data_IF_697518051771
#
_entry.id   IF_697518051771
#
_cell.length_a   1.000
_cell.length_b   1.000
_cell.length_c   1.000
_cell.angle_alpha   90.00
_cell.angle_beta   90.00
_cell.angle_gamma   90.00
#
_symmetry.space_group_name_H-M   'P 1'
#
loop_
_entity.id
_entity.type
_entity.pdbx_description
1 polymer ?
#
# COMPACT_ATOMS: atom_id res chain seq x y z
N UNK A 1 -17.58 -1.63 16.27
CA UNK A 1 -16.26 -0.96 15.13
C UNK A 1 -16.65 -0.10 15.64
N UNK A 2 -15.24 0.83 15.53
CA UNK A 2 -14.86 1.74 15.46
C UNK A 2 -14.31 2.72 14.11
N UNK A 3 -15.03 3.56 13.50
CA UNK A 3 -14.92 3.93 12.38
C UNK A 3 -14.02 5.53 12.13
N UNK A 4 -13.21 5.52 11.22
CA UNK A 4 -12.07 6.45 10.90
C UNK A 4 -12.73 7.75 10.62
N UNK A 5 -12.37 8.44 11.19
CA UNK A 5 -12.32 10.37 11.32
C UNK A 5 -11.95 10.47 9.56
N UNK A 6 -13.10 11.36 9.05
CA UNK A 6 -12.80 11.58 7.85
C UNK A 6 -11.62 12.97 7.75
N UNK A 7 -10.89 13.55 6.97
CA UNK A 7 -9.94 14.37 7.06
C UNK A 7 -10.24 15.61 5.71
N UNK A 8 -11.36 15.32 5.06
CA UNK A 8 -11.30 15.96 3.95
C UNK A 8 -12.00 17.78 4.32
N UNK A 9 -12.43 17.83 5.02
CA UNK A 9 -12.93 19.21 6.38
C UNK A 9 -11.40 20.15 6.06
N UNK A 10 -10.65 18.82 6.38
CA UNK A 10 -9.14 19.77 6.77
C UNK A 10 -7.97 19.93 5.42
N UNK A 11 -8.37 19.93 4.58
CA UNK A 11 -7.51 20.00 3.08
C UNK A 11 -6.82 21.48 2.90
N UNK A 12 -7.61 22.08 3.42
CA UNK A 12 -7.26 23.15 2.99
C UNK A 12 -6.78 24.11 4.36
N UNK A 13 -6.30 23.02 5.32
CA UNK A 13 -5.46 23.64 6.79
C UNK A 13 -4.26 22.27 7.09
N UNK A 14 -3.23 22.61 6.42
CA UNK A 14 -2.08 21.85 6.98
C UNK A 14 -1.83 21.58 8.39
N UNK A 15 -2.04 22.64 8.94
CA UNK A 15 -2.01 23.15 10.07
C UNK A 15 -2.31 22.02 10.79
N UNK A 16 -3.66 21.70 10.48
CA UNK A 16 -4.72 21.11 11.15
C UNK A 16 -4.60 19.58 10.91
N UNK A 17 -3.95 19.04 9.37
CA UNK A 17 -4.07 18.11 9.31
C UNK A 17 -2.56 17.28 9.94
N UNK A 18 -1.62 18.04 10.09
CA UNK A 18 -0.68 17.50 10.38
C UNK A 18 -0.71 17.24 12.27
N UNK A 19 -1.24 18.26 12.63
CA UNK A 19 -1.76 17.80 14.31
C UNK A 19 -2.75 16.58 14.42
N UNK A 20 -3.88 16.62 13.67
CA UNK A 20 -4.15 14.82 13.79
C UNK A 20 -3.45 13.77 13.25
N UNK A 21 -2.87 13.93 11.96
CA UNK A 21 -1.91 12.92 11.90
C UNK A 21 -0.86 12.34 13.10
N UNK A 22 -0.65 13.57 13.94
CA UNK A 22 0.63 13.34 14.79
C UNK A 22 -0.16 12.67 16.16
N UNK A 23 -1.38 13.63 16.19
CA UNK A 23 -2.31 12.77 17.61
C UNK A 23 -2.82 11.28 17.13
N UNK A 24 -3.25 10.57 16.19
CA UNK A 24 -4.31 9.67 16.07
C UNK A 24 -3.22 8.62 15.09
N UNK A 25 -2.32 9.29 14.52
CA UNK A 25 -0.78 8.38 13.96
C UNK A 25 -1.85 8.17 12.00
N UNK A 26 -2.72 8.30 11.55
CA UNK A 26 -3.24 8.29 10.15
C UNK A 26 -4.19 9.65 10.04
N UNK A 27 -4.59 9.48 8.69
CA UNK A 27 -5.22 10.81 8.21
C UNK A 27 -6.29 9.96 7.23
N UNK A 28 -7.63 9.83 7.07
CA UNK A 28 -8.18 9.33 6.58
C UNK A 28 -8.79 10.35 5.51
N UNK A 29 -8.63 10.03 3.98
CA UNK A 29 -9.31 11.16 3.09
C UNK A 29 -10.31 10.44 1.86
N UNK A 30 -11.15 10.87 1.45
CA UNK A 30 -12.23 10.72 0.59
C UNK A 30 -11.71 11.05 -0.32
N UNK A 31 -11.83 10.26 -1.83
CA UNK A 31 -11.92 10.87 -3.41
C UNK A 31 -11.20 11.53 -3.44
N UNK A 32 -9.58 11.01 -2.92
CA UNK A 32 -8.29 12.02 -3.32
C UNK A 32 -7.40 11.56 -4.30
N UNK A 33 -7.86 10.28 -4.86
CA UNK A 33 -7.32 9.67 -6.55
C UNK A 33 -8.34 9.92 -7.78
N UNK A 34 -7.33 9.33 -8.72
CA UNK A 34 -8.52 9.94 -9.70
C UNK A 34 -9.20 8.33 -10.05
N UNK A 35 -10.48 8.10 -9.59
CA UNK A 35 -10.85 7.44 -10.02
C UNK A 35 -11.09 6.23 -11.19
N UNK A 36 -11.08 7.31 -12.26
CA UNK A 36 -11.06 7.11 -13.85
C UNK A 36 -9.38 6.03 -13.97
N UNK A 37 -8.41 6.40 -13.57
CA UNK A 37 -6.83 5.85 -13.19
C UNK A 37 -6.96 4.54 -12.57
N UNK A 38 -7.89 4.51 -11.23
CA UNK A 38 -8.08 3.48 -10.30
C UNK A 38 -8.59 2.03 -11.08
N UNK A 39 -9.84 2.53 -11.83
CA UNK A 39 -10.91 1.66 -12.33
C UNK A 39 -9.59 1.20 -13.35
N UNK A 40 -9.14 1.77 -14.21
CA UNK A 40 -8.09 1.29 -15.88
C UNK A 40 -6.79 0.27 -14.75
N UNK A 41 -6.60 0.48 -13.62
CA UNK A 41 -5.50 -0.20 -12.79
C UNK A 41 -6.56 -1.52 -12.66
N UNK A 42 -7.42 -1.30 -12.09
CA UNK A 42 -8.36 -2.47 -11.63
C UNK A 42 -8.54 -3.69 -12.53
N UNK A 43 -9.42 -2.76 -13.56
CA UNK A 43 -9.19 -3.60 -15.30
C UNK A 43 -8.36 -4.28 -15.78
N UNK A 44 -7.11 -4.05 -15.55
CA UNK A 44 -6.11 -4.42 -16.25
C UNK A 44 -5.72 -5.62 -15.04
N UNK A 45 -5.54 -5.37 -13.85
CA UNK A 45 -5.29 -6.51 -12.64
C UNK A 45 -6.45 -7.82 -12.99
N UNK A 46 -7.39 -7.22 -13.11
CA UNK A 46 -8.72 -8.50 -12.80
C UNK A 46 -8.77 -9.05 -14.38
N UNK A 47 -8.27 -8.74 -15.91
CA UNK A 47 -7.38 -8.97 -16.81
C UNK A 47 -6.65 -10.28 -16.75
N UNK A 48 -5.71 -10.04 -16.08
CA UNK A 48 -4.25 -10.64 -15.65
C UNK A 48 -4.83 -11.81 -14.73
N UNK A 49 -5.92 -11.62 -13.74
CA UNK A 49 -6.06 -12.62 -13.13
C UNK A 49 -6.87 -13.46 -14.27
N UNK A 50 -7.77 -12.97 -14.97
CA UNK A 50 -8.36 -13.75 -15.60
C UNK A 50 -7.83 -14.74 -16.75
N UNK A 51 -6.87 -13.97 -17.04
CA UNK A 51 -6.16 -14.87 -18.09
C UNK A 51 -5.07 -16.02 -17.39
N UNK A 52 -4.77 -16.07 -15.98
CA UNK A 52 -4.45 -17.13 -15.48
C UNK A 52 -5.49 -17.62 -14.56
N UNK A 53 -6.59 -17.63 -15.41
CA UNK A 53 -7.80 -18.62 -14.60
C UNK A 53 -7.86 -18.51 -12.93
N UNK A 54 -7.73 -17.27 -12.57
CA UNK A 54 -8.19 -16.83 -11.50
C UNK A 54 -9.92 -17.01 -11.06
N UNK A 55 -10.40 -16.10 -12.03
CA UNK A 55 -11.96 -15.59 -12.02
C UNK A 55 -13.00 -16.40 -12.72
N UNK A 56 -14.02 -16.59 -11.65
CA UNK A 56 -15.00 -17.41 -11.89
C UNK A 56 -15.57 -17.35 -13.57
N UNK A 57 -15.72 -18.33 -14.36
CA UNK A 57 -15.69 -18.07 -15.65
C UNK A 57 -17.10 -17.34 -16.57
N UNK A 58 -17.52 -17.01 -17.67
CA UNK A 58 -18.58 -15.89 -17.64
C UNK A 58 -18.86 -14.98 -16.83
N UNK A 59 -17.91 -14.69 -15.65
CA UNK A 59 -18.44 -13.56 -14.67
C UNK A 59 -18.29 -11.92 -15.43
N UNK A 60 -19.10 -11.38 -15.30
CA UNK A 60 -18.55 -9.66 -15.13
C UNK A 60 -16.98 -9.89 -14.72
N UNK A 61 -16.45 -8.82 -15.67
CA UNK A 61 -14.97 -8.56 -15.26
C UNK A 61 -14.69 -7.60 -13.98
N UNK A 62 -15.58 -6.88 -13.89
CA UNK A 62 -15.37 -5.89 -13.17
C UNK A 62 -15.92 -6.34 -11.53
N UNK A 63 -16.67 -7.05 -11.47
CA UNK A 63 -17.02 -7.54 -10.17
C UNK A 63 -15.88 -8.62 -9.17
N UNK A 64 -14.74 -8.67 -10.46
CA UNK A 64 -14.03 -9.64 -9.83
C UNK A 64 -14.33 -11.21 -8.90
N UNK A 65 -15.26 -11.86 -9.40
CA UNK A 65 -15.90 -12.74 -9.38
C UNK A 65 -14.60 -14.37 -8.70
N UNK A 66 -13.95 -14.56 -8.22
CA UNK A 66 -13.70 -15.72 -8.30
C UNK A 66 -14.05 -17.11 -7.35
N UNK A 67 -13.46 -18.55 -8.22
CA UNK A 67 -13.87 -19.89 -7.66
C UNK A 67 -12.33 -20.03 -7.35
N UNK A 68 -11.21 -19.64 -7.60
CA UNK A 68 -9.70 -20.31 -7.41
C UNK A 68 -9.90 -20.29 -6.29
N UNK A 69 -8.96 -21.20 -5.74
CA UNK A 69 -8.22 -21.66 -4.02
C UNK A 69 -7.04 -19.98 -3.98
N UNK A 70 -7.20 -19.89 -2.64
CA UNK A 70 -6.41 -18.73 -2.47
C UNK A 70 -4.49 -19.10 -2.69
N UNK A 71 -4.18 -18.31 -3.15
CA UNK A 71 -2.80 -17.91 -3.78
C UNK A 71 -1.66 -17.67 -2.48
N UNK A 72 -0.89 -18.27 -1.95
CA UNK A 72 -0.02 -17.48 -1.78
C UNK A 72 0.84 -16.33 -2.31
N UNK A 73 1.16 -15.51 -1.41
CA UNK A 73 1.79 -14.15 -2.29
C UNK A 73 3.29 -14.43 -2.58
N UNK A 74 3.82 -14.15 -3.74
CA UNK A 74 5.02 -14.59 -3.55
C UNK A 74 5.33 -15.98 -4.47
N UNK A 75 4.06 -17.09 -4.58
CA UNK A 75 4.17 -18.62 -4.96
C UNK A 75 4.34 -18.23 -6.26
N UNK A 76 4.68 -19.93 -7.18
CA UNK A 76 5.06 -20.03 -8.13
C UNK A 76 3.66 -18.72 -9.29
N UNK A 77 2.16 -19.64 -8.62
CA UNK A 77 1.09 -19.59 -9.77
C UNK A 77 0.52 -18.03 -9.38
N UNK A 78 1.20 -17.30 -8.35
CA UNK A 78 0.43 -16.16 -8.02
C UNK A 78 1.86 -14.83 -8.98
N UNK A 79 2.57 -15.37 -9.24
CA UNK A 79 4.20 -14.43 -9.45
C UNK A 79 3.12 -13.76 -11.33
N UNK A 80 3.07 -14.80 -12.21
CA UNK A 80 2.92 -14.14 -13.72
C UNK A 80 1.83 -12.74 -13.51
N UNK A 81 0.95 -12.68 -12.97
CA UNK A 81 -0.05 -11.99 -12.70
C UNK A 81 0.66 -10.75 -11.90
N UNK A 82 1.52 -10.88 -10.75
CA UNK A 82 2.05 -9.57 -10.46
C UNK A 82 3.15 -9.26 -10.96
N UNK A 83 3.95 -10.27 -12.09
CA UNK A 83 4.70 -9.28 -12.96
C UNK A 83 4.05 -8.20 -13.77
N UNK A 84 3.09 -8.63 -14.71
CA UNK A 84 1.93 -8.14 -15.42
C UNK A 84 1.69 -6.56 -14.68
N UNK A 85 1.34 -6.66 -13.40
CA UNK A 85 0.85 -5.72 -12.65
C UNK A 85 1.81 -4.41 -12.31
N UNK A 86 3.21 -5.52 -11.81
CA UNK A 86 4.21 -4.39 -11.97
C UNK A 86 5.25 -3.94 -13.01
N UNK A 87 4.55 -4.21 -14.81
CA UNK A 87 5.18 -3.68 -15.78
C UNK A 87 3.92 -2.67 -15.76
N UNK A 88 2.62 -2.42 -15.43
CA UNK A 88 1.67 -1.61 -15.36
C UNK A 88 2.39 -0.33 -15.55
N UNK A 89 2.50 0.62 -16.13
CA UNK A 89 2.74 2.41 -16.00
C UNK A 89 1.35 2.73 -15.07
N UNK A 90 0.47 2.90 -15.14
CA UNK A 90 -0.41 3.48 -14.35
C UNK A 90 -0.62 3.32 -12.63
N UNK A 91 -0.51 1.76 -13.20
CA UNK A 91 -0.01 1.25 -11.57
C UNK A 91 0.96 1.46 -10.58
N UNK A 92 2.23 2.29 -11.31
CA UNK A 92 3.52 3.27 -10.50
C UNK A 92 2.82 4.90 -10.88
N UNK A 93 2.24 5.46 -11.58
CA UNK A 93 2.27 6.51 -11.83
C UNK A 93 0.88 7.62 -10.88
N UNK A 94 -0.06 6.30 -10.34
CA UNK A 94 -1.21 7.21 -9.60
C UNK A 94 -0.96 7.71 -8.18
N UNK A 95 0.04 7.08 -7.89
CA UNK A 95 0.76 7.59 -6.52
C UNK A 95 1.66 9.01 -7.11
N UNK A 96 1.55 9.69 -8.22
CA UNK A 96 2.38 10.43 -8.36
C UNK A 96 1.59 11.71 -8.80
N UNK A 97 0.33 11.62 -8.69
CA UNK A 97 -0.80 12.40 -8.97
C UNK A 97 -0.91 13.90 -7.74
N UNK A 98 -0.77 14.73 -8.30
CA UNK A 98 -0.74 16.50 -7.93
C UNK A 98 -1.24 16.86 -6.79
N UNK A 99 -2.56 15.97 -6.50
CA UNK A 99 -3.49 16.06 -5.52
C UNK A 99 -2.57 15.89 -4.21
N UNK A 100 -1.95 14.41 -4.24
CA UNK A 100 -1.53 13.36 -3.43
C UNK A 100 -0.60 14.11 -3.58
N UNK A 101 0.60 14.21 -4.23
CA UNK A 101 1.96 15.59 -4.32
C UNK A 101 1.80 16.53 -2.83
N UNK A 102 1.07 17.25 -3.42
CA UNK A 102 0.63 18.57 -2.49
C UNK A 102 0.31 18.22 -1.58
N UNK A 103 -0.44 17.23 -1.20
CA UNK A 103 -1.12 17.34 0.44
C UNK A 103 0.49 16.78 1.21
N UNK A 104 1.09 16.14 0.45
CA UNK A 104 2.23 15.44 1.22
C UNK A 104 3.36 16.45 1.33
N UNK A 105 3.55 17.47 0.51
CA UNK A 105 4.47 18.58 0.55
C UNK A 105 3.70 19.31 1.52
N UNK A 106 2.09 19.49 1.85
CA UNK A 106 1.97 20.03 3.08
C UNK A 106 1.93 19.57 4.59
N UNK A 107 2.02 18.02 4.69
CA UNK A 107 2.09 16.87 5.55
C UNK A 107 4.13 17.80 6.26
N UNK A 108 4.87 17.54 4.89
CA UNK A 108 6.23 17.63 5.80
C UNK A 108 6.70 18.86 5.78
N UNK A 109 5.98 19.63 5.20
CA UNK A 109 6.67 21.03 5.07
C UNK A 109 7.87 21.24 4.58
N UNK A 110 8.01 20.05 3.34
CA UNK A 110 9.27 20.15 2.89
C UNK A 110 8.93 19.54 1.34
N UNK A 111 9.77 19.47 0.25
CA UNK A 111 9.63 18.60 -1.20
C UNK A 111 9.77 17.55 -0.69
N UNK A 112 8.59 16.23 -1.09
CA UNK A 112 8.77 15.21 -0.91
C UNK A 112 9.17 14.30 -2.35
N UNK A 113 8.97 13.10 -1.95
CA UNK A 113 8.91 12.47 -2.93
C UNK A 113 8.26 10.80 -2.75
N UNK A 114 7.16 10.05 -3.56
CA UNK A 114 6.89 8.87 -3.24
C UNK A 114 8.09 7.75 -3.50
N UNK A 115 8.42 6.88 -2.94
CA UNK A 115 8.99 5.81 -3.13
C UNK A 115 8.64 5.15 -4.35
N UNK A 116 9.44 4.76 -5.07
CA UNK A 116 9.71 3.62 -6.41
C UNK A 116 8.78 2.72 -5.96
N UNK A 117 9.17 1.94 -4.96
CA UNK A 117 8.71 0.36 -4.84
C UNK A 117 6.72 0.87 -4.66
N UNK A 118 6.42 0.17 -5.03
CA UNK A 118 4.76 0.41 -5.42
C UNK A 118 3.88 -1.29 -4.99
N UNK A 119 3.11 -1.49 -4.52
CA UNK A 119 3.27 -2.93 -3.41
C UNK A 119 1.24 -3.39 -4.66
N UNK A 120 1.09 -4.19 -5.04
CA UNK A 120 -0.53 -4.92 -5.29
C UNK A 120 -0.69 -5.46 -4.28
N UNK A 121 -2.61 -5.55 -3.82
CA UNK A 121 -2.37 -6.51 -2.65
C UNK A 121 -3.88 -7.18 -3.54
N UNK A 122 -3.80 -8.72 -3.71
CA UNK A 122 -5.07 -9.46 -3.96
C UNK A 122 -4.90 -10.19 -3.10
N UNK A 123 -6.32 -9.84 -2.02
CA UNK A 123 -6.94 -10.47 -1.13
C UNK A 123 -7.96 -11.44 -2.08
N UNK A 124 -7.71 -12.88 -1.20
CA UNK A 124 -8.96 -13.74 -2.05
C UNK A 124 -9.95 -14.02 -0.87
N UNK A 125 -11.22 -14.24 -1.02
CA UNK A 125 -12.20 -14.33 -0.23
C UNK A 125 -12.03 -16.13 0.82
N UNK A 126 -12.10 -15.66 2.15
CA UNK A 126 -12.32 -16.93 3.37
C UNK A 126 -10.65 -17.35 3.37
N UNK A 127 -9.95 -16.32 2.80
CA UNK A 127 -8.42 -16.85 3.17
C UNK A 127 -7.58 -15.93 4.68
N UNK A 128 -8.24 -16.37 5.80
CA UNK A 128 -8.04 -15.55 7.02
C UNK A 128 -6.93 -15.95 7.92
N UNK A 129 -6.56 -16.84 7.62
CA UNK A 129 -5.00 -17.60 7.68
C UNK A 129 -3.78 -16.73 7.08
N UNK A 130 -4.20 -15.93 6.07
CA UNK A 130 -3.24 -15.27 4.99
C UNK A 130 -2.85 -13.99 5.17
N UNK A 131 -4.40 -12.99 6.16
CA UNK A 131 -4.28 -12.08 5.87
C UNK A 131 -2.30 -11.39 6.56
N UNK A 132 -2.54 -10.50 6.20
CA UNK A 132 -1.38 -9.06 6.74
C UNK A 132 -1.81 -9.16 8.14
N UNK A 133 -0.79 -9.30 8.91
CA UNK A 133 -0.94 -9.57 10.77
C UNK A 133 -0.69 -8.15 10.84
N UNK A 134 -1.06 -7.84 12.37
CA UNK A 134 -1.02 -6.62 13.04
C UNK A 134 0.85 -6.70 12.84
N UNK A 135 1.28 -5.17 12.00
CA UNK A 135 2.81 -5.20 11.94
C UNK A 135 2.86 -3.58 12.11
N UNK A 136 3.96 -2.85 12.06
CA UNK A 136 4.38 -1.57 11.56
C UNK A 136 4.87 -1.57 10.29
N UNK A 137 5.23 -0.46 9.54
CA UNK A 137 5.55 -0.58 8.43
C UNK A 137 7.46 -0.29 8.23
N UNK A 138 7.32 0.39 9.16
CA UNK A 138 8.70 0.89 9.93
C UNK A 138 9.67 -0.34 9.72
N UNK A 139 9.31 -0.87 10.69
CA UNK A 139 9.82 -2.75 10.52
C UNK A 139 10.38 -2.91 8.90
N UNK A 140 9.61 -2.98 7.72
CA UNK A 140 10.36 -3.53 6.43
C UNK A 140 10.66 -2.21 5.68
N UNK A 141 10.05 -1.17 6.08
CA UNK A 141 10.20 0.24 4.85
C UNK A 141 12.07 0.86 5.47
N UNK A 142 12.00 0.74 6.98
CA UNK A 142 13.19 1.72 7.54
C UNK A 142 13.48 2.76 7.29
N UNK A 143 14.88 3.79 7.01
CA UNK A 143 15.39 4.71 6.74
C UNK A 143 14.80 5.40 7.91
N UNK A 144 13.78 6.43 7.56
CA UNK A 144 12.53 7.51 8.26
C UNK A 144 11.52 6.83 9.49
N UNK A 145 11.31 7.72 10.51
CA UNK A 145 9.87 7.21 11.02
C UNK A 145 8.89 7.74 10.88
N UNK A 146 9.49 8.67 9.54
CA UNK A 146 8.70 9.95 9.18
C UNK A 146 8.07 9.76 8.10
N UNK A 147 8.12 8.51 7.49
CA UNK A 147 7.75 7.96 5.92
C UNK A 147 6.49 7.50 6.72
N UNK A 148 5.47 8.21 5.80
CA UNK A 148 4.09 8.04 5.49
C UNK A 148 3.85 6.53 4.58
N UNK A 149 2.70 5.96 4.99
CA UNK A 149 2.41 4.86 3.99
C UNK A 149 0.59 5.23 3.92
N UNK A 150 0.28 5.01 2.56
CA UNK A 150 -0.44 4.91 2.03
C UNK A 150 -1.00 3.73 1.74
N UNK A 151 -2.41 3.26 1.90
CA UNK A 151 -3.26 2.37 1.49
C UNK A 151 -4.38 2.88 0.60
N UNK A 152 -4.54 2.63 -0.62
CA UNK A 152 -5.91 2.51 -1.46
C UNK A 152 -6.51 1.38 -2.24
N UNK A 153 -7.76 1.50 -1.93
CA UNK A 153 -9.01 0.54 -2.41
C UNK A 153 -8.65 0.91 -4.33
N UNK A 154 -9.00 -0.61 -4.86
CA UNK A 154 -9.18 -0.87 -6.27
C UNK A 154 -10.66 -0.86 -6.73
N UNK A 155 -11.30 -0.36 -5.84
CA UNK A 155 -12.74 -0.43 -6.15
C UNK A 155 -12.95 -0.09 -4.54
N UNK A 156 -14.61 -0.49 -4.50
CA UNK A 156 -15.30 -0.51 -3.52
C UNK A 156 -15.02 -1.61 -2.32
N UNK A 157 -14.83 -1.18 -1.14
CA UNK A 157 -14.48 -2.21 -0.21
C UNK A 157 -15.55 -2.15 1.26
N UNK A 158 -16.39 -2.97 0.77
CA UNK A 158 -17.50 -2.97 2.20
C UNK A 158 -16.81 -3.55 3.32
N UNK A 159 -16.57 -3.62 4.24
CA UNK A 159 -16.18 -3.62 5.83
C UNK A 159 -16.32 -5.54 5.41
N UNK A 160 -17.28 -6.30 4.98
CA UNK A 160 -17.39 -7.69 4.19
C UNK A 160 -16.70 -8.03 3.26
N UNK A 161 -16.04 -7.62 2.46
CA UNK A 161 -14.29 -7.46 1.62
C UNK A 161 -13.18 -7.27 2.25
N UNK A 162 -13.24 -6.32 3.41
CA UNK A 162 -12.27 -6.38 4.56
C UNK A 162 -10.98 -5.58 4.09
N UNK A 163 -10.88 -4.01 4.19
CA UNK A 163 -9.92 -3.44 3.95
C UNK A 163 -8.76 -3.12 4.95
N UNK A 164 -8.01 -1.93 4.93
CA UNK A 164 -6.68 -2.16 6.01
C UNK A 164 -7.86 -1.37 7.17
N UNK A 165 -7.15 -2.27 8.42
CA UNK A 165 -7.39 -1.67 9.72
C UNK A 165 -6.44 -1.18 10.31
N UNK A 166 -6.31 -0.13 11.46
CA UNK A 166 -4.96 0.58 12.36
C UNK A 166 -5.69 0.28 13.68
N UNK A 167 -4.45 0.32 14.79
CA UNK A 167 -4.87 0.80 16.11
C UNK A 167 -4.51 2.08 16.25
N UNK A 168 -5.50 3.05 16.25
CA UNK A 168 -5.60 4.31 16.73
C UNK A 168 -4.54 4.95 17.40
N UNK A 169 -3.50 5.67 17.10
CA UNK A 169 -2.72 6.07 18.40
C UNK A 169 -1.19 5.31 18.48
N UNK A 170 -1.40 4.20 17.89
CA UNK A 170 -0.40 3.20 18.39
C UNK A 170 1.22 3.39 17.94
N UNK A 171 1.68 4.45 17.34
CA UNK A 171 2.65 5.24 16.69
C UNK A 171 3.28 5.52 17.82
N UNK A 172 2.90 5.99 19.16
CA UNK A 172 3.18 7.44 20.00
C UNK A 172 3.69 5.71 21.27
N UNK A 173 4.01 4.61 20.96
CA UNK A 173 4.68 4.14 21.50
C UNK A 173 6.17 3.11 20.50
N UNK A 174 6.60 4.15 19.81
CA UNK A 174 7.19 3.60 19.11
C UNK A 174 7.70 2.41 18.48
N UNK A 175 8.94 2.19 18.45
CA UNK A 175 9.07 1.04 17.88
C UNK A 175 9.06 -0.24 18.67
N UNK A 176 7.91 -0.78 17.90
CA UNK A 176 7.94 -2.72 18.68
C UNK A 176 8.46 -3.61 18.00
N UNK A 177 9.02 -4.38 19.17
CA UNK A 177 9.60 -5.72 18.82
C UNK A 177 8.21 -7.09 18.09
N UNK A 178 9.14 -7.33 16.72
CA UNK A 178 8.31 -8.16 15.61
C UNK A 178 8.96 -9.69 16.11
N UNK A 179 7.85 -10.79 16.15
CA UNK A 179 8.01 -11.80 15.97
C UNK A 179 7.46 -12.44 14.91
N UNK A 180 7.93 -13.41 14.08
CA UNK A 180 7.60 -14.21 13.17
C UNK A 180 5.65 -14.94 13.27
N UNK A 181 5.26 -14.70 12.47
CA UNK A 181 3.93 -14.60 12.15
C UNK A 181 2.99 -15.32 10.31
N UNK A 182 2.69 -15.48 10.43
CA UNK A 182 2.05 -16.17 9.14
C UNK A 182 1.18 -15.00 8.12
N UNK A 183 1.46 -15.22 6.84
CA UNK A 183 0.65 -14.61 5.85
C UNK A 183 1.98 -13.27 5.44
N UNK A 184 1.96 -12.20 4.46
CA UNK A 184 2.56 -11.28 3.89
C UNK A 184 3.49 -10.62 5.02
N UNK A 185 4.75 -10.38 4.97
CA UNK A 185 6.11 -10.52 5.72
C UNK A 185 6.70 -11.09 6.23
N UNK A 186 5.89 -11.87 6.94
CA UNK A 186 6.03 -13.15 7.61
C UNK A 186 6.76 -12.39 9.52
N UNK A 187 5.66 -11.16 9.70
CA UNK A 187 6.11 -10.97 11.45
C UNK A 187 4.79 -9.83 11.33
N UNK A 188 4.47 -10.17 13.05
CA UNK A 188 3.70 -9.85 13.62
C UNK A 188 4.02 -8.71 14.95
N UNK A 189 3.56 -7.79 15.49
CA UNK A 189 3.70 -7.05 16.86
C UNK A 189 2.83 -7.87 17.65
N UNK A 190 3.31 -7.48 18.87
CA UNK A 190 2.13 -7.52 20.01
C UNK A 190 1.52 -6.52 20.20
N UNK A 191 0.06 -6.16 20.03
CA UNK A 191 -0.71 -5.19 20.05
C UNK A 191 -1.14 -5.05 21.65
N UNK A 192 -1.15 -3.72 22.15
CA UNK A 192 -1.67 -3.17 23.15
C UNK A 192 -3.06 -3.87 23.39
N UNK A 193 -3.93 -4.52 24.17
CA UNK A 193 -5.55 -4.66 24.03
C UNK A 193 -5.92 -3.43 24.68
N UNK A 194 -5.33 -2.36 25.33
CA UNK A 194 -6.48 -1.45 25.82
C UNK A 194 -6.39 0.06 24.37
N UNK A 195 -5.98 -0.42 23.19
CA UNK A 195 -5.84 0.46 22.28
C UNK A 195 -7.56 0.02 21.30
N UNK A 196 -7.97 0.25 20.43
CA UNK A 196 -9.46 0.30 19.49
C UNK A 196 -8.80 0.60 18.54
N UNK A 197 -9.22 -1.02 17.41
CA UNK A 197 -9.12 -0.80 16.22
C UNK A 197 -10.29 -0.23 15.30
N UNK A 198 -9.47 0.60 14.55
CA UNK A 198 -10.01 1.43 13.67
C UNK A 198 -10.58 0.97 12.07
N UNK A 199 -11.84 0.69 11.61
CA UNK A 199 -12.05 0.39 9.76
C UNK A 199 -12.86 1.10 9.26
N UNK A 200 -13.37 1.22 8.12
CA UNK A 200 -14.41 1.66 7.72
C UNK A 200 -14.50 0.76 6.33
N UNK A 201 -15.86 1.52 5.88
CA UNK A 201 -16.30 1.24 4.22
C UNK A 201 -15.38 1.74 3.66
N UNK A 202 -14.35 1.73 2.52
CA UNK A 202 -13.75 2.08 1.55
C UNK A 202 -14.60 2.15 0.51
N UNK A 203 -14.24 3.59 -0.28
CA UNK A 203 -14.98 3.27 -1.56
C UNK A 203 -13.19 3.75 -2.47
N UNK A 204 -13.89 3.99 -4.01
CA UNK A 204 -12.93 4.33 -5.12
C UNK A 204 -12.85 4.72 -4.86
N UNK A 205 -10.89 5.49 -4.83
CA UNK A 205 -10.73 7.01 -4.43
C UNK A 205 -10.19 7.70 -3.14
N UNK A 206 -10.52 6.61 -2.20
CA UNK A 206 -9.89 6.97 -0.73
C UNK A 206 -8.64 6.68 -0.55
N UNK A 207 -8.36 6.65 0.29
CA UNK A 207 -6.87 6.78 0.80
C UNK A 207 -6.75 7.09 2.29
N UNK A 208 -6.09 5.49 3.06
CA UNK A 208 -5.39 5.78 4.34
C UNK A 208 -4.10 5.93 4.07
N UNK A 209 -4.11 7.27 4.92
CA UNK A 209 -2.07 7.46 5.23
C UNK A 209 -2.17 7.34 6.57
N UNK A 210 -0.52 6.92 6.98
CA UNK A 210 -0.39 6.46 8.36
C UNK A 210 1.38 6.42 8.67
N UNK A 211 1.13 6.57 9.72
CA UNK A 211 2.75 7.29 10.08
C UNK A 211 3.23 5.07 9.90
N UNK A 212 4.76 5.27 10.05
CA UNK A 212 5.57 3.73 9.52
C UNK A 212 5.06 3.27 10.83
N UNK A 213 5.09 3.62 11.77
CA UNK A 213 5.22 3.40 13.53
C UNK A 213 3.68 2.94 13.72
N UNK A 214 2.74 3.24 12.96
CA UNK A 214 1.45 3.19 13.01
C UNK A 214 0.90 1.91 13.30
N UNK A 215 0.51 0.89 13.81
CA UNK A 215 0.22 -0.58 13.54
C UNK A 215 -1.11 -1.11 12.82
N UNK A 216 -0.82 -2.25 12.18
CA UNK A 216 -2.22 -1.78 11.11
C UNK A 216 -2.14 -3.48 10.60
N UNK A 217 -3.28 -3.57 10.19
CA UNK A 217 -3.49 -4.92 9.62
C UNK A 217 -4.59 -5.31 8.52
N UNK A 218 -4.38 -6.57 7.71
CA UNK A 218 -5.69 -6.48 6.71
C UNK A 218 -6.51 -7.09 7.50
N UNK A 219 -8.50 -6.48 7.10
CA UNK A 219 -9.15 -7.20 7.87
C UNK A 219 -9.53 -8.12 6.82
N UNK A 220 -10.46 -9.34 7.28
CA UNK A 220 -10.64 -10.56 6.70
C UNK A 220 -11.21 -10.34 5.51
N UNK A 221 -11.55 -10.90 4.20
CA UNK A 221 -12.09 -10.78 3.57
C UNK A 221 -13.17 -12.30 3.33
N UNK A 222 -14.19 -11.38 4.30
CA UNK A 222 -15.53 -12.78 4.64
C UNK A 222 -16.71 -12.84 3.57
N UNK A 223 -16.61 -12.29 2.21
CA UNK A 223 -17.32 -12.39 1.17
C UNK A 223 -16.75 -13.95 0.47
N UNK A 224 -18.02 -14.66 0.17
CA UNK A 224 -17.82 -16.01 -0.68
C UNK A 224 -16.74 -16.51 -1.61
N UNK A 225 -16.69 -14.96 -2.95
CA UNK A 225 -16.19 -15.20 -4.21
C UNK A 225 -15.38 -13.87 -4.83
N UNK A 226 -15.24 -12.62 -3.76
CA UNK A 226 -15.04 -11.11 -4.75
C UNK A 226 -13.82 -11.21 -3.81
N UNK A 227 -13.07 -11.10 -5.29
CA UNK A 227 -11.36 -10.58 -4.77
C UNK A 227 -11.44 -9.08 -4.39
N UNK A 228 -10.47 -8.59 -3.23
CA UNK A 228 -10.15 -7.24 -3.25
C UNK A 228 -9.12 -7.05 -3.54
N UNK A 229 -8.91 -5.81 -4.30
CA UNK A 229 -7.59 -5.67 -4.80
C UNK A 229 -7.40 -4.01 -4.11
N UNK A 230 -6.44 -3.52 -3.99
CA UNK A 230 -5.75 -2.12 -3.12
C UNK A 230 -4.03 -2.23 -3.70
N UNK A 231 -3.93 -0.90 -3.31
CA UNK A 231 -2.53 -0.86 -3.34
C UNK A 231 -1.92 0.26 -2.62
N UNK A 232 -0.43 -0.23 -2.14
CA UNK A 232 0.33 0.49 -0.93
C UNK A 232 1.36 1.34 -1.60
N UNK A 233 1.93 2.26 -1.68
CA UNK A 233 2.54 3.22 -1.87
C UNK A 233 3.20 4.30 -0.18
N UNK A 234 4.05 4.83 -0.76
CA UNK A 234 4.93 5.57 0.40
C UNK A 234 5.30 6.77 -0.32
N UNK A 235 5.44 8.02 0.80
CA UNK A 235 6.09 9.11 0.43
C UNK A 235 7.18 9.29 1.65
N UNK A 236 8.27 10.38 1.67
CA UNK A 236 9.20 10.84 2.80
C UNK A 236 9.34 11.95 2.37
N UNK A 237 10.19 12.86 2.90
CA UNK A 237 10.75 14.60 2.77
C UNK A 237 11.69 13.64 1.86
N UNK A 238 12.26 15.24 1.42
CA UNK A 238 13.51 14.99 0.77
C UNK A 238 14.66 14.71 1.80
N UNK A 239 14.61 15.26 2.56
CA UNK A 239 15.16 15.31 3.34
C UNK A 239 15.77 14.05 4.49
N UNK A 240 14.59 13.32 4.51
CA UNK A 240 15.03 11.46 5.25
C UNK A 240 15.66 10.72 4.29
N UNK A 241 16.40 9.81 5.00
CA UNK A 241 16.98 8.42 4.26
C UNK A 241 15.73 7.66 4.25
N UNK A 242 16.17 6.98 2.89
CA UNK A 242 15.79 5.92 2.81
C UNK A 242 16.38 4.61 2.47
N UNK A 243 15.80 3.59 2.88
CA UNK A 243 16.71 2.19 1.89
C UNK A 243 17.25 1.75 0.92
N UNK A 244 18.07 1.54 0.71
CA UNK A 244 18.46 1.82 -0.79
C UNK A 244 17.09 0.48 -1.53
N UNK A 245 16.83 -0.63 -0.77
CA UNK A 245 16.36 -1.45 -1.81
C UNK A 245 14.50 -0.93 -1.77
N UNK A 246 14.28 0.09 -1.32
CA UNK A 246 13.05 0.69 -2.22
C UNK A 246 13.16 1.21 -2.96
N UNK A 247 14.06 1.73 -3.83
CA UNK A 247 14.18 2.27 -4.97
C UNK A 247 14.22 0.86 -6.03
N UNK A 248 14.08 0.11 -5.51
CA UNK A 248 13.51 -1.36 -6.43
C UNK A 248 12.07 -1.57 -6.47
N UNK A 249 12.04 -2.43 -7.53
CA UNK A 249 10.72 -3.35 -7.61
C UNK A 249 10.30 -4.08 -6.20
N UNK A 250 9.07 -4.10 -6.13
CA UNK A 250 8.59 -5.16 -5.22
C UNK A 250 8.94 -6.56 -5.71
N UNK A 251 9.71 -7.09 -5.01
CA UNK A 251 10.23 -8.60 -5.17
C UNK A 251 11.51 -8.85 -5.75
N UNK A 252 11.99 -7.66 -6.18
CA UNK A 252 13.54 -7.72 -6.51
C UNK A 252 14.10 -8.38 -6.13
N UNK A 253 14.17 -9.16 -4.93
CA UNK A 253 14.79 -9.81 -4.13
C UNK A 253 15.05 -11.13 -5.03
N UNK A 254 14.21 -11.81 -5.89
CA UNK A 254 13.49 -12.79 -6.42
C UNK A 254 14.52 -12.57 -8.34
N UNK A 255 15.07 -11.89 -8.30
CA UNK A 255 15.57 -11.29 -9.69
C UNK A 255 14.46 -11.00 -10.72
N UNK A 256 14.93 -11.55 -12.45
CA UNK A 256 13.59 -11.39 -13.27
C UNK A 256 12.42 -12.09 -13.00
N UNK A 257 11.33 -11.64 -13.63
CA UNK A 257 11.22 -10.12 -13.91
C UNK A 257 11.08 -9.05 -13.08
N UNK A 258 11.26 -9.15 -12.09
CA UNK A 258 11.13 -7.91 -10.94
C UNK A 258 12.80 -6.90 -11.02
N UNK A 259 12.83 -6.49 -12.10
CA UNK A 259 13.93 -5.49 -12.05
C UNK A 259 13.32 -4.44 -13.15
N UNK A 260 13.80 -3.34 -12.66
CA UNK A 260 13.30 -1.88 -13.28
C UNK A 260 14.15 -2.21 -15.34
N UNK A 261 15.03 -2.53 -15.54
CA UNK A 261 15.19 -2.94 -16.91
C UNK A 261 14.65 -4.00 -17.54
N UNK A 262 13.61 -4.74 -16.89
CA UNK A 262 12.88 -5.60 -17.34
C UNK A 262 10.94 -4.84 -17.47
N UNK A 263 10.52 -4.13 -16.16
CA UNK A 263 9.09 -3.77 -15.88
C UNK A 263 8.59 -2.72 -17.04
N UNK A 264 9.91 -1.72 -16.66
CA UNK A 264 9.55 -0.09 -17.38
C UNK A 264 10.04 -0.04 -18.78
N UNK A 265 10.83 -1.30 -19.15
CA UNK A 265 11.01 -1.52 -20.54
C UNK A 265 10.15 -0.50 -21.51
N UNK A 266 8.83 -0.72 -21.48
CA UNK A 266 7.91 -0.21 -22.47
C UNK A 266 7.42 1.14 -22.00
N UNK A 267 7.64 1.80 -20.62
CA UNK A 267 7.86 3.17 -20.32
C UNK A 267 8.21 4.21 -20.90
N UNK A 268 9.22 3.98 -21.81
CA UNK A 268 10.35 4.84 -22.59
C UNK A 268 9.80 5.89 -22.73
N UNK A 269 10.20 7.37 -22.43
CA UNK A 269 10.06 8.91 -22.60
C UNK A 269 8.93 9.10 -21.93
N UNK A 270 8.54 7.94 -20.74
CA UNK A 270 7.25 8.18 -19.58
C UNK A 270 8.11 9.63 -18.47
N UNK A 271 7.39 10.71 -18.03
CA UNK A 271 7.62 10.72 -16.58
C UNK A 271 7.55 10.16 -15.52
N UNK A 272 6.87 8.81 -15.51
CA UNK A 272 6.98 8.12 -14.66
C UNK A 272 8.12 7.45 -14.23
N UNK A 273 9.14 6.62 -15.41
CA UNK A 273 9.79 5.85 -15.88
C UNK A 273 11.02 6.81 -14.60
N UNK A 274 11.28 5.87 -14.11
CA UNK A 274 13.04 6.12 -12.93
C UNK A 274 12.71 7.40 -12.51
N UNK A 275 11.34 8.37 -12.29
CA UNK A 275 11.58 9.79 -11.90
C UNK A 275 12.61 9.84 -10.84
N UNK A 276 12.89 9.04 -9.81
CA UNK A 276 13.74 9.03 -8.60
C UNK A 276 15.61 9.60 -9.10
N UNK A 277 15.62 8.70 -10.03
CA UNK A 277 17.28 9.17 -10.65
C UNK A 277 17.06 10.68 -11.50
N UNK A 278 15.97 11.49 -11.86
CA UNK A 278 15.78 13.00 -11.85
C UNK A 278 15.75 13.44 -10.31
N UNK A 279 15.23 13.38 -9.17
CA UNK A 279 15.43 14.09 -8.20
C UNK A 279 16.62 14.33 -7.26
N UNK A 280 17.29 15.43 -6.95
CA UNK A 280 18.62 15.69 -6.47
C UNK A 280 18.69 15.42 -4.84
N UNK A 281 19.86 14.56 -4.98
CA UNK A 281 19.90 14.61 -3.35
C UNK A 281 18.97 13.45 -2.63
N UNK A 282 18.60 12.31 -2.92
CA UNK A 282 17.87 11.49 -2.49
C UNK A 282 19.24 10.75 -1.42
N UNK A 283 18.69 10.71 0.14
CA UNK A 283 20.10 10.02 0.83
C UNK A 283 19.20 8.53 1.28
N UNK A 284 20.41 7.94 0.51
CA UNK A 284 20.16 6.03 1.05
C UNK A 284 20.79 5.50 2.11
N UNK A 285 20.46 4.48 2.26
CA UNK A 285 20.98 3.44 3.71
C UNK A 285 21.30 2.34 3.11
N UNK A 286 22.27 1.41 3.46
CA UNK A 286 22.07 0.44 3.07
C UNK A 286 21.16 -0.34 4.44
N UNK A 287 20.82 -1.73 3.44
CA UNK A 287 19.81 -2.26 3.72
C UNK A 287 19.98 -3.45 5.31
N UNK A 288 21.50 -3.83 5.63
CA UNK A 288 21.55 -3.67 6.84
C UNK A 288 21.65 -2.63 7.97
N UNK A 289 21.16 -1.81 7.86
CA UNK A 289 20.76 -0.76 8.58
C UNK A 289 19.58 -0.74 8.98
N UNK A 290 18.43 -1.75 8.42
CA UNK A 290 17.47 -2.03 9.04
C UNK A 290 17.60 -3.13 10.05
N UNK A 291 17.44 -2.50 11.39
CA UNK A 291 17.61 -3.02 12.44
C UNK A 291 16.38 -4.27 12.33
N UNK A 292 17.20 -5.23 11.86
CA UNK A 292 16.68 -6.76 12.10
C UNK A 292 16.63 -7.46 13.41
N UNK A 293 16.04 -6.63 14.28
CA UNK A 293 16.65 -7.05 15.89
C UNK A 293 14.84 -7.82 16.50
#
# INVERSE_FOLDING_TARGET
>A
MNYFTESNDLLDQPGALRKRLKEDGYLFIRDILPKEEALFIRRCILEFCREEGWLQEGSPLMDGLTDHEPLVEGSKGWRPVYAKIQALEAFHRIKLHDQMHRMMEDLFEEPVFALPMTIARIAFPNDNERGTQPHQDWFYVGGSTETLSCWAPLGDVPSEVGGLKLLKGSHKAGFLSAHTAPGPGGHAVNVDPDLEWFQTDYRLGDVLIFKALTVHAAADNHTHDVLRLSIDFRYTGQSHSIVESWLQPHYNRLGEPFTWDTLDKDWRDSPTARYWERLPNIKTKPDEQVVRR
#
